data_IF_583094140340
#
_entry.id   IF_583094140340
#
_cell.length_a   1.000
_cell.length_b   1.000
_cell.length_c   1.000
_cell.angle_alpha   90.00
_cell.angle_beta   90.00
_cell.angle_gamma   90.00
#
_symmetry.space_group_name_H-M   'P 1'
#
loop_
_entity.id
_entity.type
_entity.pdbx_description
1 polymer ?
#
# COMPACT_ATOMS: atom_id res chain seq x y z
N UNK A 1 -2.93 9.77 21.31
CA UNK A 1 -4.15 9.39 21.95
C UNK A 1 -4.93 8.77 21.09
N UNK A 2 -5.28 8.92 20.36
CA UNK A 2 -6.63 8.69 19.07
C UNK A 2 -6.35 7.13 18.56
N UNK A 3 -5.04 7.06 18.64
CA UNK A 3 -5.02 5.63 17.70
C UNK A 3 -5.01 4.45 19.05
N UNK A 4 -4.71 4.89 20.18
CA UNK A 4 -4.77 4.13 21.10
C UNK A 4 -5.99 4.04 22.22
N UNK A 5 -6.89 4.89 22.17
CA UNK A 5 -8.22 4.98 22.64
C UNK A 5 -9.20 3.84 21.40
N UNK A 6 -9.08 4.00 20.22
CA UNK A 6 -9.57 3.48 19.26
C UNK A 6 -8.93 1.50 19.07
N UNK A 7 -7.69 1.34 19.30
CA UNK A 7 -7.19 0.06 19.56
C UNK A 7 -7.51 -0.72 20.53
N UNK A 8 -7.75 0.19 22.00
CA UNK A 8 -8.69 -0.16 23.09
C UNK A 8 -10.04 -0.37 22.77
N UNK A 9 -10.60 0.20 21.84
CA UNK A 9 -12.04 0.22 21.71
C UNK A 9 -11.98 -0.97 20.45
N UNK A 10 -10.96 -1.91 20.59
CA UNK A 10 -11.16 -3.24 19.49
C UNK A 10 -10.85 -2.73 18.23
N UNK A 11 -10.46 -1.93 17.53
CA UNK A 11 -10.10 -1.49 16.28
C UNK A 11 -9.56 -2.51 15.33
N UNK A 12 -10.32 -2.79 14.79
CA UNK A 12 -9.44 -3.73 13.42
C UNK A 12 -8.41 -3.12 12.79
N UNK A 13 -8.63 -2.21 12.29
CA UNK A 13 -7.83 -1.39 11.21
C UNK A 13 -8.26 0.47 11.01
N UNK A 14 -7.16 0.77 10.52
CA UNK A 14 -7.35 2.30 10.83
C UNK A 14 -7.63 3.09 9.47
N UNK A 15 -8.42 3.78 9.65
CA UNK A 15 -8.36 5.23 8.41
C UNK A 15 -8.03 6.62 8.44
N UNK A 16 -6.86 7.10 7.96
CA UNK A 16 -6.31 8.44 8.12
C UNK A 16 -7.19 9.31 7.02
N UNK A 17 -7.54 10.43 7.04
CA UNK A 17 -8.53 10.66 5.69
C UNK A 17 -7.76 11.87 6.03
N UNK A 18 -7.15 12.52 5.10
CA UNK A 18 -6.23 13.74 4.31
C UNK A 18 -7.11 14.33 3.38
N UNK A 19 -8.40 13.87 2.94
CA UNK A 19 -9.04 14.83 2.11
C UNK A 19 -9.41 16.32 2.77
N UNK A 20 -9.13 16.85 2.03
CA UNK A 20 -9.11 18.10 2.09
C UNK A 20 -8.12 19.34 3.39
N UNK A 21 -7.07 18.24 3.53
CA UNK A 21 -6.29 18.96 4.05
C UNK A 21 -4.94 19.57 3.24
N UNK A 22 -5.04 20.57 3.72
CA UNK A 22 -4.06 21.39 2.49
C UNK A 22 -2.58 21.69 2.93
N UNK A 23 -2.25 20.84 4.51
CA UNK A 23 -1.09 20.58 4.99
C UNK A 23 -0.83 21.11 6.29
N UNK A 24 0.44 21.66 6.42
CA UNK A 24 0.49 22.09 7.43
C UNK A 24 1.98 22.37 8.19
N UNK A 25 2.41 22.16 9.45
CA UNK A 25 3.69 22.30 9.99
C UNK A 25 3.62 21.15 9.69
N UNK A 26 5.07 20.97 9.08
CA UNK A 26 6.41 19.86 9.30
C UNK A 26 6.35 18.95 10.50
N UNK A 27 6.88 19.27 11.29
CA UNK A 27 7.26 18.83 12.37
C UNK A 27 5.57 17.76 13.09
N UNK A 28 4.90 18.05 12.61
CA UNK A 28 3.49 17.47 13.20
C UNK A 28 3.39 16.46 12.22
N UNK A 29 3.98 16.52 10.96
CA UNK A 29 3.98 15.51 9.87
C UNK A 29 5.27 14.27 10.17
N UNK A 30 6.12 14.83 10.59
CA UNK A 30 7.09 13.77 11.37
C UNK A 30 6.52 12.97 12.10
N UNK A 31 5.92 13.88 13.20
CA UNK A 31 5.26 12.70 14.71
C UNK A 31 4.09 11.90 13.91
N UNK A 32 3.72 12.45 12.91
CA UNK A 32 2.23 11.68 12.69
C UNK A 32 3.03 10.38 11.25
N UNK A 33 3.56 10.74 10.90
CA UNK A 33 4.23 9.67 10.06
C UNK A 33 5.26 8.44 11.11
N UNK A 34 5.82 9.08 12.40
CA UNK A 34 6.37 8.17 13.35
C UNK A 34 5.44 7.30 13.53
N UNK A 35 4.30 7.79 14.27
CA UNK A 35 3.26 7.18 14.75
C UNK A 35 2.82 5.58 13.61
N UNK A 36 3.20 5.96 12.94
CA UNK A 36 2.83 4.65 11.91
C UNK A 36 3.92 4.28 10.90
N UNK A 37 5.24 4.40 11.14
CA UNK A 37 6.98 4.06 10.45
C UNK A 37 7.61 3.97 11.35
N UNK A 38 7.76 4.69 12.82
CA UNK A 38 9.09 4.36 13.69
C UNK A 38 10.08 5.69 12.75
N UNK A 39 10.92 5.97 13.64
CA UNK A 39 12.16 6.51 12.62
C UNK A 39 12.93 6.25 11.44
N UNK A 40 12.07 6.50 10.40
CA UNK A 40 12.56 6.27 8.96
C UNK A 40 12.60 7.55 8.02
N UNK A 41 13.44 7.74 7.25
CA UNK A 41 13.08 8.52 6.08
C UNK A 41 11.78 8.57 5.48
N UNK A 42 11.20 9.96 5.58
CA UNK A 42 10.24 9.97 4.68
C UNK A 42 9.82 10.88 3.45
N UNK A 43 10.84 11.94 3.13
CA UNK A 43 10.87 13.00 1.71
C UNK A 43 12.41 12.94 1.93
N UNK A 44 12.93 13.77 0.68
CA UNK A 44 13.99 14.63 0.52
C UNK A 44 13.42 15.90 0.89
N UNK A 45 14.28 16.57 1.46
CA UNK A 45 14.27 18.57 0.72
C UNK A 45 15.47 18.70 -0.29
N UNK A 46 15.25 19.32 -1.20
CA UNK A 46 15.83 19.92 -1.97
C UNK A 46 15.99 21.85 -2.22
N UNK A 47 16.97 22.40 -1.60
CA UNK A 47 17.09 23.70 -1.75
C UNK A 47 17.34 24.30 -3.32
N UNK A 48 17.25 25.56 -3.17
CA UNK A 48 17.37 26.36 -3.97
C UNK A 48 19.25 25.67 -4.45
N UNK A 49 19.97 25.82 -3.97
CA UNK A 49 21.45 25.18 -4.40
C UNK A 49 21.41 23.85 -4.72
N UNK A 50 20.47 23.34 -4.71
CA UNK A 50 20.09 21.98 -4.96
C UNK A 50 21.24 20.45 -4.15
N UNK A 51 20.90 21.56 -2.71
CA UNK A 51 21.31 20.30 -1.71
C UNK A 51 20.30 19.88 -1.17
N UNK A 52 20.41 18.31 -1.17
CA UNK A 52 19.65 17.10 -0.56
C UNK A 52 19.86 17.47 1.31
N UNK A 53 18.38 17.72 1.83
CA UNK A 53 18.26 17.08 3.29
C UNK A 53 16.93 16.04 3.49
N UNK A 54 17.20 15.40 4.31
CA UNK A 54 16.50 13.84 4.44
C UNK A 54 15.50 14.91 5.61
N UNK A 55 14.06 14.32 5.11
CA UNK A 55 13.33 14.81 6.49
C UNK A 55 13.04 13.42 6.89
N UNK A 56 13.01 13.20 8.39
CA UNK A 56 12.84 12.00 9.07
C UNK A 56 11.40 11.89 10.01
N UNK A 57 10.66 10.71 10.44
CA UNK A 57 9.66 10.57 11.04
C UNK A 57 10.35 10.63 12.49
N UNK A 58 9.59 11.21 13.23
CA UNK A 58 10.03 11.26 14.84
C UNK A 58 9.16 10.44 15.52
N UNK A 59 9.58 9.77 16.94
CA UNK A 59 8.65 8.94 17.52
C UNK A 59 8.45 7.17 17.47
N UNK A 60 8.00 6.80 18.15
CA UNK A 60 7.42 5.33 18.14
C UNK A 60 6.41 5.07 17.29
N UNK A 61 6.33 4.02 16.38
CA UNK A 61 5.85 3.05 15.97
C UNK A 61 4.55 2.70 17.15
N UNK A 62 2.97 3.13 16.73
CA UNK A 62 2.04 2.63 18.13
C UNK A 62 1.13 1.36 17.42
N UNK A 63 1.61 1.44 16.20
CA UNK A 63 0.54 0.47 15.91
C UNK A 63 1.32 -0.18 14.03
N UNK A 64 0.70 -2.04 14.19
CA UNK A 64 0.49 -2.17 13.05
C UNK A 64 -0.46 -2.88 12.48
N UNK A 65 -1.62 -2.47 12.59
CA UNK A 65 -2.56 -2.67 12.10
C UNK A 65 -3.00 -1.89 10.83
N UNK A 66 -3.69 -2.83 9.71
CA UNK A 66 -4.12 -2.11 8.36
C UNK A 66 -4.85 -0.73 8.39
N UNK A 67 -3.68 0.10 7.78
CA UNK A 67 -3.86 1.55 7.37
C UNK A 67 -4.56 1.70 6.08
N UNK A 68 -5.62 2.39 5.82
CA UNK A 68 -5.43 3.70 4.27
C UNK A 68 -5.59 4.63 4.95
N UNK A 69 -5.19 5.36 4.02
CA UNK A 69 -5.19 6.74 3.49
C UNK A 69 -6.11 7.51 2.61
N UNK A 70 -6.78 8.89 2.79
CA UNK A 70 -7.56 9.15 1.51
C UNK A 70 -7.34 9.95 1.71
N UNK A 71 -7.28 11.10 -0.03
CA UNK A 71 -6.38 11.56 -0.49
C UNK A 71 -7.71 12.26 -1.31
N UNK A 72 -7.14 14.06 -1.76
CA UNK A 72 -8.22 14.47 -3.04
C UNK A 72 -7.43 14.99 -3.41
N UNK A 73 -7.99 15.99 -4.60
CA UNK A 73 -7.22 17.37 -4.78
C UNK A 73 -7.04 18.19 -3.95
N UNK A 74 -7.32 18.38 -3.06
CA UNK A 74 -7.22 19.16 -1.67
C UNK A 74 -6.35 18.56 -0.56
N UNK A 75 -5.43 17.32 -0.60
CA UNK A 75 -4.58 16.87 -0.41
C UNK A 75 -3.36 17.94 -0.33
N UNK A 76 -2.65 18.46 0.18
CA UNK A 76 -1.43 19.49 -0.58
C UNK A 76 -0.22 19.54 0.52
N UNK A 77 1.43 19.73 0.07
CA UNK A 77 2.09 19.81 1.00
C UNK A 77 2.36 18.87 2.14
N UNK A 78 2.61 19.08 3.68
CA UNK A 78 2.85 18.50 4.66
C UNK A 78 2.23 16.75 4.73
N UNK A 79 0.98 17.44 3.67
CA UNK A 79 -0.28 15.79 3.85
C UNK A 79 0.10 15.49 2.40
N UNK A 80 0.52 15.55 2.04
CA UNK A 80 1.17 14.96 0.81
C UNK A 80 2.89 14.25 0.57
N UNK A 81 3.77 14.66 1.69
CA UNK A 81 4.59 13.79 2.63
C UNK A 81 4.37 13.03 3.52
N UNK A 82 3.52 13.25 3.90
CA UNK A 82 2.71 12.01 4.84
C UNK A 82 2.33 10.57 3.45
N UNK A 83 0.87 11.14 3.44
CA UNK A 83 0.51 10.03 1.93
C UNK A 83 1.69 9.12 0.95
N UNK A 84 2.49 10.33 0.39
CA UNK A 84 4.05 9.76 -0.21
C UNK A 84 4.45 8.70 0.76
N UNK A 85 5.12 9.05 2.15
CA UNK A 85 5.69 8.04 2.71
C UNK A 85 4.91 6.78 3.15
N UNK A 86 3.41 7.03 3.43
CA UNK A 86 3.14 6.09 4.09
C UNK A 86 2.70 4.86 2.40
N UNK A 87 2.54 5.29 1.86
CA UNK A 87 2.67 5.10 0.28
C UNK A 87 3.94 3.99 0.12
N UNK A 88 4.65 4.69 -0.04
CA UNK A 88 6.31 4.10 -0.03
C UNK A 88 7.15 2.88 0.54
N UNK A 89 6.50 3.11 1.89
CA UNK A 89 6.84 2.30 2.68
C UNK A 89 5.98 0.84 2.41
N UNK A 90 4.78 0.78 2.05
CA UNK A 90 3.93 -0.19 1.97
C UNK A 90 3.23 -0.28 2.96
N UNK A 91 3.26 0.92 4.21
CA UNK A 91 2.68 0.86 5.37
C UNK A 91 0.84 1.24 5.02
N UNK A 92 0.39 1.82 4.15
CA UNK A 92 -1.01 1.93 3.77
C UNK A 92 -1.03 2.33 2.22
N UNK A 93 -2.62 1.43 2.12
CA UNK A 93 -3.01 2.09 0.78
C UNK A 93 -3.69 3.35 0.50
N UNK A 94 -3.01 3.96 0.06
CA UNK A 94 -3.93 5.22 -0.73
C UNK A 94 -4.96 5.25 -1.59
N UNK A 95 -6.41 5.99 -1.18
CA UNK A 95 -7.30 5.98 -1.92
C UNK A 95 -8.25 7.28 -2.27
N UNK A 96 -8.51 7.08 -3.02
CA UNK A 96 -9.00 8.47 -3.68
C UNK A 96 -8.68 9.11 -4.81
N UNK A 97 -8.42 10.62 -5.48
CA UNK A 97 -7.66 10.92 -6.05
C UNK A 97 -6.51 11.48 -5.82
N UNK A 98 -5.65 11.94 -7.40
CA UNK A 98 -4.27 12.85 -7.40
C UNK A 98 -4.48 13.63 -6.36
N UNK A 99 -3.69 13.73 -5.68
CA UNK A 99 -2.97 15.29 -4.30
C UNK A 99 -3.11 16.47 -5.16
N UNK A 100 -3.00 17.51 -4.58
CA UNK A 100 -2.83 19.03 -5.57
C UNK A 100 -1.43 19.40 -6.20
N UNK A 101 -0.44 18.58 -5.46
CA UNK A 101 0.59 18.68 -6.18
C UNK A 101 2.14 20.29 -5.35
N UNK A 102 1.56 20.55 -4.34
CA UNK A 102 1.63 21.90 -3.89
C UNK A 102 3.78 21.51 -3.40
N UNK A 103 4.21 20.55 -3.10
CA UNK A 103 5.32 20.31 -2.96
C UNK A 103 6.73 20.98 -2.80
N UNK A 104 6.11 22.57 -1.98
CA UNK A 104 6.87 23.22 -1.81
C UNK A 104 7.09 23.59 -0.27
N UNK A 105 8.23 24.27 0.58
CA UNK A 105 8.15 23.97 1.97
C UNK A 105 8.80 25.39 2.01
N UNK A 106 7.58 26.18 2.92
CA UNK A 106 7.89 27.14 3.14
C UNK A 106 8.72 27.87 4.70
N UNK A 107 9.68 28.89 4.76
CA UNK A 107 9.68 29.15 6.64
C UNK A 107 9.01 30.76 6.53
N UNK A 108 8.50 30.43 7.86
CA UNK A 108 8.20 31.62 7.92
C UNK A 108 9.24 32.80 9.02
N UNK A 109 9.50 33.94 8.26
CA UNK A 109 10.25 34.56 8.79
C UNK A 109 9.42 36.29 9.40
N UNK A 110 9.94 36.21 11.18
CA UNK A 110 9.16 37.19 11.37
C UNK A 110 10.07 38.81 11.06
N UNK A 111 9.38 39.98 10.82
CA UNK A 111 10.75 41.26 10.35
C UNK A 111 10.24 42.31 11.38
N UNK A 112 11.21 43.15 11.38
CA UNK A 112 11.32 44.37 12.79
C UNK A 112 9.97 44.84 13.03
N UNK A 113 9.06 45.30 11.92
CA UNK A 113 7.82 46.08 12.53
C UNK A 113 6.81 44.98 12.91
N UNK A 114 7.36 43.52 13.21
CA UNK A 114 5.98 42.69 13.61
C UNK A 114 5.09 41.87 12.30
N UNK A 115 5.78 42.48 10.98
CA UNK A 115 5.21 41.95 9.58
C UNK A 115 5.84 39.93 9.40
N UNK A 116 5.13 39.37 9.21
CA UNK A 116 5.36 38.06 8.65
C UNK A 116 6.49 37.72 6.92
N UNK A 117 6.88 36.87 6.87
CA UNK A 117 7.35 36.55 5.34
C UNK A 117 8.01 35.51 5.06
N UNK A 118 6.70 34.67 4.50
CA UNK A 118 6.94 33.19 4.04
C UNK A 118 7.76 33.21 2.62
N UNK A 119 9.02 32.57 2.98
CA UNK A 119 10.07 31.97 1.89
C UNK A 119 9.54 30.56 1.54
N UNK A 120 9.39 30.34 -0.17
CA UNK A 120 10.39 28.78 0.04
C UNK A 120 11.55 28.85 0.15
N UNK A 121 12.08 27.77 0.79
CA UNK A 121 13.34 27.33 0.96
C UNK A 121 13.29 25.79 0.63
N UNK A 122 12.90 25.30 0.25
CA UNK A 122 13.10 23.80 -0.40
C UNK A 122 11.92 23.55 -1.24
N UNK A 123 12.09 22.92 -2.32
CA UNK A 123 10.95 21.40 -2.77
C UNK A 123 10.75 20.31 -2.38
N UNK A 124 9.81 18.97 -1.98
CA UNK A 124 9.78 17.82 -1.32
C UNK A 124 10.09 17.04 -2.62
N UNK A 125 10.35 16.12 -2.24
CA UNK A 125 10.71 14.72 -3.18
C UNK A 125 10.44 13.38 -2.29
N UNK A 126 9.58 12.40 -2.51
CA UNK A 126 9.37 11.35 -2.05
C UNK A 126 10.87 10.68 -2.06
N UNK A 127 10.73 9.62 -1.04
CA UNK A 127 11.97 8.89 -0.53
C UNK A 127 12.74 8.30 -1.81
N UNK A 128 11.52 7.65 -2.84
CA UNK A 128 11.84 7.32 -4.05
C UNK A 128 12.26 8.39 -5.32
N UNK A 129 12.17 9.37 -5.33
CA UNK A 129 12.68 10.40 -5.96
C UNK A 129 11.28 11.08 -6.73
N UNK A 130 10.21 10.81 -6.52
CA UNK A 130 9.05 11.66 -7.22
C UNK A 130 9.02 12.72 -6.65
N UNK A 131 8.90 13.81 -7.67
CA UNK A 131 8.54 14.91 -7.47
C UNK A 131 7.22 15.27 -7.02
N UNK A 132 7.23 16.11 -5.93
CA UNK A 132 5.45 16.67 -5.20
C UNK A 132 4.96 17.71 -5.96
N UNK A 133 5.90 18.39 -6.41
CA UNK A 133 5.51 19.50 -6.90
C UNK A 133 4.52 19.60 -8.28
N UNK A 134 5.08 18.28 -9.15
CA UNK A 134 4.94 18.35 -10.63
C UNK A 134 3.93 17.13 -10.54
N UNK A 135 4.21 16.40 -10.14
CA UNK A 135 3.52 15.14 -9.97
C UNK A 135 2.32 14.44 -8.62
N UNK A 136 2.74 15.53 -7.67
CA UNK A 136 1.79 14.90 -6.53
C UNK A 136 1.95 14.01 -5.86
N UNK A 137 1.22 13.23 -5.56
CA UNK A 137 1.00 11.83 -4.78
C UNK A 137 -0.49 11.27 -5.72
N UNK A 138 -0.15 9.88 -6.59
CA UNK A 138 -1.15 9.11 -7.47
C UNK A 138 -1.70 8.34 -6.26
N UNK A 139 -3.19 7.88 -6.20
CA UNK A 139 -3.26 6.88 -4.85
C UNK A 139 -3.04 5.69 -5.82
N UNK A 140 -3.20 4.48 -4.64
CA UNK A 140 -2.92 3.29 -5.17
C UNK A 140 -4.29 2.53 -5.55
N UNK A 141 -5.34 3.58 -5.58
CA UNK A 141 -6.70 2.86 -6.23
C UNK A 141 -7.11 4.34 -6.12
N UNK A 142 -7.93 4.38 -7.94
CA UNK A 142 -8.30 5.95 -7.80
C UNK A 142 -9.75 5.70 -7.59
N UNK A 143 -9.97 6.75 -6.77
CA UNK A 143 -12.46 6.23 -5.92
C UNK A 143 -12.52 7.80 -5.81
N UNK A 144 -13.21 7.93 -7.07
CA UNK A 144 -13.89 9.78 -6.24
C UNK A 144 -15.29 9.78 -5.38
N UNK A 145 -14.83 10.47 -4.86
CA UNK A 145 -16.79 10.62 -3.94
C UNK A 145 -17.86 11.21 -4.80
N UNK A 146 -18.88 10.81 -4.49
CA UNK A 146 -20.11 11.23 -5.06
C UNK A 146 -19.81 12.75 -5.32
N UNK A 147 -20.60 13.77 -6.18
CA UNK A 147 -20.73 14.94 -6.33
C UNK A 147 -21.72 15.38 -5.25
N UNK A 148 -22.82 14.87 -4.86
CA UNK A 148 -23.59 15.14 -3.62
C UNK A 148 -22.52 14.90 -2.63
N UNK A 149 -21.42 14.52 -2.11
CA UNK A 149 -21.06 14.76 -0.97
C UNK A 149 -19.64 15.59 -0.81
N UNK A 150 -19.88 16.38 -2.16
CA UNK A 150 -18.44 17.49 -2.44
C UNK A 150 -19.14 18.78 -1.79
N UNK A 151 -20.81 18.74 -1.74
CA UNK A 151 -21.83 19.87 -1.41
C UNK A 151 -21.71 19.94 0.09
N UNK A 152 -21.74 18.93 0.91
CA UNK A 152 -21.58 18.84 2.57
C UNK A 152 -20.11 19.68 3.07
N UNK A 153 -20.58 20.22 4.02
CA UNK A 153 -19.39 20.69 5.11
C UNK A 153 -18.34 19.43 5.41
N UNK A 154 -17.21 19.70 5.42
CA UNK A 154 -16.05 19.06 5.43
C UNK A 154 -15.08 19.64 7.22
N UNK A 155 -15.34 17.84 7.64
CA UNK A 155 -15.22 16.91 7.33
C UNK A 155 -17.02 16.35 7.84
N UNK A 156 -17.37 15.06 7.25
CA UNK A 156 -18.48 15.00 7.39
C UNK A 156 -18.87 14.05 8.63
N UNK A 157 -20.28 14.15 9.11
CA UNK A 157 -20.41 13.33 10.01
C UNK A 157 -20.05 11.99 9.64
N UNK A 158 -19.71 11.50 10.53
CA UNK A 158 -19.26 9.95 10.37
C UNK A 158 -19.59 9.45 9.06
N UNK A 159 -18.58 9.05 8.73
CA UNK A 159 -18.64 7.97 7.17
C UNK A 159 -19.97 7.91 6.27
N UNK A 160 -20.67 9.00 5.86
CA UNK A 160 -21.45 8.84 4.87
C UNK A 160 -21.62 7.69 4.23
N UNK A 161 -23.47 7.51 4.01
CA UNK A 161 -23.49 5.94 2.78
C UNK A 161 -22.97 6.34 1.54
N UNK A 162 -23.09 7.33 1.05
CA UNK A 162 -22.01 7.98 0.11
C UNK A 162 -20.78 8.04 -0.11
N UNK A 163 -19.96 8.09 1.04
CA UNK A 163 -18.84 8.26 0.85
C UNK A 163 -17.97 6.93 0.25
N UNK A 164 -17.85 6.64 -0.94
CA UNK A 164 -17.34 5.78 -1.73
C UNK A 164 -15.97 5.38 -1.55
N UNK A 165 -15.13 6.31 -1.17
CA UNK A 165 -13.62 6.45 -1.01
C UNK A 165 -13.29 5.51 0.49
N UNK A 166 -14.47 6.23 1.35
CA UNK A 166 -13.92 5.31 2.75
C UNK A 166 -14.66 4.46 2.45
N UNK A 167 -15.91 4.04 1.98
CA UNK A 167 -16.27 2.68 1.95
C UNK A 167 -15.58 1.53 1.24
N UNK A 168 -14.92 1.70 0.44
CA UNK A 168 -13.52 1.36 -0.56
C UNK A 168 -12.17 0.87 0.47
N UNK A 169 -11.93 1.75 1.49
CA UNK A 169 -10.93 1.81 2.00
C UNK A 169 -10.97 0.62 3.19
N UNK A 170 -12.34 0.85 3.71
CA UNK A 170 -12.57 -0.21 4.78
C UNK A 170 -13.12 -1.37 4.39
N UNK A 171 -13.78 -1.94 3.02
CA UNK A 171 -13.89 -3.07 2.71
C UNK A 171 -12.51 -3.42 2.04
N UNK A 172 -11.24 -2.72 1.45
CA UNK A 172 -9.85 -3.38 1.18
C UNK A 172 -9.59 -3.46 2.65
N UNK A 173 -9.69 -3.06 4.08
CA UNK A 173 -8.64 -3.00 4.93
C UNK A 173 -9.18 -4.35 5.94
N UNK A 174 -10.71 -4.57 5.64
CA UNK A 174 -11.48 -5.42 6.31
C UNK A 174 -11.55 -7.04 5.67
N UNK A 175 -10.87 -7.08 4.36
CA UNK A 175 -11.01 -7.97 3.69
C UNK A 175 -9.69 -8.88 3.86
N UNK A 176 -10.30 -10.27 4.56
CA UNK A 176 -9.85 -11.20 5.26
C UNK A 176 -9.11 -11.81 4.05
N UNK A 177 -7.97 -11.57 3.79
CA UNK A 177 -7.15 -12.46 2.79
C UNK A 177 -7.89 -13.80 3.12
N UNK A 178 -8.28 -15.18 2.48
CA UNK A 178 -8.54 -16.12 1.97
C UNK A 178 -7.60 -16.93 1.67
N UNK A 179 -6.86 -18.31 2.31
CA UNK A 179 -5.45 -19.00 1.53
C UNK A 179 -6.85 -20.12 0.71
N UNK A 180 -5.46 -20.61 -0.37
CA UNK A 180 -6.15 -21.32 -1.11
C UNK A 180 -4.97 -22.19 -1.17
N UNK A 181 -5.23 -23.29 -1.95
CA UNK A 181 -3.89 -24.42 -1.72
C UNK A 181 -3.92 -24.43 -3.32
N UNK A 182 -3.10 -24.40 -4.68
CA UNK A 182 -2.62 -24.90 -5.76
C UNK A 182 -1.83 -25.59 -5.84
N UNK A 183 -2.23 -26.85 -6.53
CA UNK A 183 -1.88 -28.16 -6.64
C UNK A 183 -1.40 -28.17 -8.32
N UNK A 184 0.36 -28.27 -8.84
CA UNK A 184 0.04 -28.24 -10.07
C UNK A 184 0.76 -29.72 -10.23
N UNK A 185 0.03 -30.46 -11.42
CA UNK A 185 0.44 -31.68 -11.73
C UNK A 185 0.92 -32.40 -13.19
N UNK A 186 1.60 -33.20 -13.79
CA UNK A 186 2.40 -33.40 -14.67
C UNK A 186 1.26 -33.42 -15.74
N UNK A 187 1.29 -32.46 -16.88
CA UNK A 187 -0.18 -32.58 -17.59
C UNK A 187 0.51 -32.79 -18.87
N UNK A 188 -0.47 -33.44 -19.77
CA UNK A 188 0.17 -34.12 -21.06
C UNK A 188 0.99 -33.36 -22.53
N UNK A 189 1.68 -32.26 -21.86
CA UNK A 189 2.76 -31.96 -22.62
C UNK A 189 4.00 -32.36 -22.16
N UNK A 190 3.31 -32.96 -20.85
CA UNK A 190 5.01 -33.17 -19.92
C UNK A 190 5.56 -33.73 -21.04
N UNK A 191 7.24 -33.47 -21.00
CA UNK A 191 8.07 -34.78 -21.49
C UNK A 191 8.71 -35.43 -20.63
N UNK A 192 8.34 -36.82 -20.49
CA UNK A 192 8.88 -37.38 -19.30
C UNK A 192 10.44 -38.06 -18.85
N UNK A 193 11.12 -37.93 -20.28
CA UNK A 193 12.63 -37.83 -20.33
C UNK A 193 13.24 -36.89 -20.11
N UNK A 194 12.60 -35.82 -20.08
CA UNK A 194 13.15 -34.51 -19.31
C UNK A 194 13.24 -33.89 -17.83
N UNK A 195 13.86 -33.59 -17.62
CA UNK A 195 14.37 -33.33 -15.57
C UNK A 195 13.28 -31.81 -15.97
N UNK A 196 12.75 -31.83 -14.59
CA UNK A 196 11.71 -30.45 -15.01
C UNK A 196 12.33 -28.89 -15.39
N UNK A 197 13.62 -28.83 -15.05
CA UNK A 197 14.51 -27.30 -15.51
C UNK A 197 14.65 -27.44 -17.02
N UNK A 198 14.52 -28.96 -17.82
CA UNK A 198 14.45 -28.65 -19.09
C UNK A 198 13.05 -28.77 -19.72
N UNK A 199 11.98 -28.62 -19.09
CA UNK A 199 10.68 -28.69 -19.27
C UNK A 199 10.58 -27.31 -20.44
N UNK A 200 9.91 -27.57 -21.31
CA UNK A 200 9.65 -25.95 -21.69
C UNK A 200 9.09 -25.08 -20.95
N UNK A 201 8.81 -23.55 -21.10
CA UNK A 201 8.76 -22.44 -20.22
C UNK A 201 9.08 -22.56 -18.84
N UNK A 202 9.75 -23.93 -18.21
CA UNK A 202 10.06 -23.72 -16.96
C UNK A 202 10.84 -22.55 -16.36
N UNK A 203 12.11 -21.41 -17.45
CA UNK A 203 12.22 -20.33 -16.54
C UNK A 203 11.09 -19.38 -16.44
N UNK A 204 10.00 -19.31 -16.74
CA UNK A 204 9.40 -18.17 -17.07
C UNK A 204 8.21 -18.49 -16.53
N UNK A 205 8.10 -20.31 -15.41
CA UNK A 205 7.54 -20.62 -14.06
C UNK A 205 7.61 -20.06 -13.25
N UNK A 206 9.54 -20.31 -13.04
CA UNK A 206 10.10 -20.00 -12.12
C UNK A 206 9.88 -18.88 -11.58
N UNK A 207 10.26 -17.65 -13.14
CA UNK A 207 10.14 -16.25 -12.44
C UNK A 207 8.98 -16.15 -11.80
N UNK A 208 7.84 -16.54 -12.54
CA UNK A 208 6.01 -15.84 -12.01
C UNK A 208 5.85 -16.40 -10.42
N UNK A 209 6.37 -17.59 -10.04
CA UNK A 209 6.80 -18.58 -8.87
C UNK A 209 7.32 -17.34 -7.75
N UNK A 210 8.82 -17.06 -8.37
CA UNK A 210 9.71 -16.13 -7.60
C UNK A 210 8.58 -14.71 -7.35
N UNK A 211 8.36 -14.28 -8.65
CA UNK A 211 7.80 -12.84 -8.26
C UNK A 211 6.61 -12.64 -7.35
N UNK A 212 5.87 -13.93 -7.14
CA UNK A 212 4.44 -14.02 -6.39
C UNK A 212 5.03 -14.26 -5.27
N UNK A 213 6.33 -14.96 -4.27
CA UNK A 213 6.85 -14.53 -3.60
C UNK A 213 7.19 -13.40 -2.97
N UNK A 214 7.62 -12.56 -3.97
CA UNK A 214 8.46 -11.54 -3.64
C UNK A 214 7.14 -10.27 -3.42
N UNK A 215 6.18 -10.73 -3.81
CA UNK A 215 5.01 -10.31 -3.79
C UNK A 215 4.11 -10.32 -2.45
N UNK A 216 4.42 -11.32 -1.51
CA UNK A 216 3.97 -12.04 -0.79
C UNK A 216 2.59 -12.70 -0.79
N UNK A 217 1.89 -13.55 -2.10
CA UNK A 217 1.02 -14.19 -2.88
C UNK A 217 1.21 -15.31 -2.04
N UNK A 218 2.49 -15.73 -2.41
CA UNK A 218 2.89 -17.39 -1.69
C UNK A 218 3.60 -17.21 -0.53
N UNK A 219 2.70 -18.05 0.40
CA UNK A 219 2.96 -17.99 1.81
C UNK A 219 4.02 -19.42 1.97
N UNK A 220 3.53 -20.70 1.47
CA UNK A 220 4.19 -21.48 0.72
C UNK A 220 4.31 -22.31 -0.16
N UNK A 221 5.53 -23.50 -0.27
CA UNK A 221 5.70 -23.85 -1.76
C UNK A 221 6.36 -25.35 -1.12
N UNK A 222 5.93 -26.07 -1.83
CA UNK A 222 6.85 -27.73 -1.17
C UNK A 222 6.66 -28.26 -2.82
N UNK A 223 7.23 -29.40 -3.01
CA UNK A 223 7.12 -30.61 -3.84
C UNK A 223 6.27 -31.58 -2.97
N UNK A 224 5.55 -32.69 -3.56
CA UNK A 224 5.01 -33.69 -2.50
C UNK A 224 4.80 -34.72 -4.12
N UNK A 225 5.72 -35.73 -4.38
CA UNK A 225 5.57 -36.87 -4.77
C UNK A 225 5.45 -36.05 -6.55
N UNK A 226 5.23 -36.24 -7.09
CA UNK A 226 5.27 -36.04 -8.64
C UNK A 226 4.09 -34.26 -8.69
N UNK A 227 3.99 -33.92 -7.57
CA UNK A 227 2.95 -32.53 -7.67
C UNK A 227 3.47 -31.60 -7.15
N UNK A 228 3.58 -30.76 -7.35
CA UNK A 228 3.88 -28.89 -6.99
C UNK A 228 2.58 -28.54 -6.19
N UNK A 229 2.98 -28.25 -4.81
CA UNK A 229 1.46 -27.49 -3.93
C UNK A 229 2.13 -26.13 -3.21
N UNK A 230 1.41 -25.33 -3.63
CA UNK A 230 1.67 -23.98 -3.15
C UNK A 230 0.35 -23.63 -2.32
N UNK A 231 0.45 -22.80 -1.04
CA UNK A 231 -0.44 -21.66 -0.30
C UNK A 231 0.11 -20.49 -0.76
N UNK A 232 -1.61 -19.91 -0.98
CA UNK A 232 -1.52 -18.57 -1.83
C UNK A 232 -2.21 -17.74 -1.05
N UNK A 233 -2.57 -16.71 -0.69
CA UNK A 233 -3.29 -15.51 0.15
C UNK A 233 -3.54 -14.28 -0.66
N UNK A 234 -4.97 -14.88 -1.35
CA UNK A 234 -5.96 -13.44 -1.86
C UNK A 234 -7.29 -13.24 -1.12
N UNK A 235 -7.87 -12.55 -1.56
CA UNK A 235 -9.03 -11.95 -1.52
C UNK A 235 -10.09 -12.77 -2.24
N UNK A 236 -10.04 -13.63 -2.78
CA UNK A 236 -10.88 -14.44 -3.42
C UNK A 236 -10.28 -15.61 -4.18
N UNK A 237 -11.11 -16.24 -4.56
CA UNK A 237 -10.66 -17.99 -5.72
C UNK A 237 -10.64 -17.05 -6.99
N UNK A 238 -11.15 -15.98 -8.05
CA UNK A 238 -10.60 -15.64 -8.80
C UNK A 238 -9.53 -15.04 -9.12
N UNK A 239 -9.03 -14.17 -7.96
CA UNK A 239 -8.04 -13.78 -7.89
C UNK A 239 -6.93 -14.52 -7.65
N UNK A 240 -7.03 -15.55 -7.03
CA UNK A 240 -5.75 -16.56 -6.63
C UNK A 240 -5.53 -17.34 -8.15
N UNK A 241 -6.83 -17.61 -8.58
CA UNK A 241 -6.57 -18.20 -10.03
C UNK A 241 -6.37 -17.29 -11.29
N UNK A 242 -6.31 -16.17 -11.27
CA UNK A 242 -5.92 -14.90 -12.31
C UNK A 242 -4.10 -15.01 -12.56
N UNK A 243 -4.01 -15.18 -11.18
CA UNK A 243 -2.42 -15.48 -11.05
C UNK A 243 -1.79 -16.33 -11.20
N UNK A 244 -2.11 -18.01 -11.80
CA UNK A 244 -2.11 -19.32 -11.72
C UNK A 244 -1.95 -19.45 -13.14
N UNK A 245 -3.48 -19.09 -13.54
CA UNK A 245 -3.45 -19.65 -15.04
C UNK A 245 -3.00 -18.71 -16.16
N UNK A 246 -2.55 -17.66 -15.96
CA UNK A 246 -1.43 -16.98 -16.68
C UNK A 246 -0.15 -17.87 -16.67
N UNK A 247 0.09 -18.78 -16.05
CA UNK A 247 1.34 -19.50 -15.93
C UNK A 247 1.46 -20.23 -17.46
N UNK A 248 2.76 -19.82 -17.76
CA UNK A 248 3.46 -20.14 -19.05
C UNK A 248 3.55 -22.17 -19.31
N UNK A 249 3.43 -22.34 -18.05
CA UNK A 249 3.66 -24.12 -18.07
C UNK A 249 2.33 -24.50 -17.71
N UNK A 250 0.94 -23.88 -17.37
CA UNK A 250 -0.20 -24.31 -17.04
C UNK A 250 -1.05 -23.85 -18.53
N UNK A 251 -1.03 -22.87 -19.06
CA UNK A 251 -1.26 -22.40 -20.17
C UNK A 251 -1.16 -23.63 -21.50
N UNK A 252 0.41 -23.88 -21.46
CA UNK A 252 0.75 -24.66 -22.31
C UNK A 252 0.57 -26.31 -22.08
N UNK A 253 0.03 -26.28 -21.01
CA UNK A 253 -0.66 -28.25 -20.73
C UNK A 253 0.74 -28.70 -20.18
N UNK A 254 1.93 -27.85 -19.54
CA UNK A 254 2.92 -28.80 -19.16
C UNK A 254 3.01 -28.88 -17.57
N UNK A 255 1.86 -28.31 -17.37
CA UNK A 255 1.24 -28.74 -15.72
C UNK A 255 -0.29 -28.79 -16.15
N UNK A 256 -0.76 -29.49 -15.11
CA UNK A 256 -2.81 -29.26 -14.80
C UNK A 256 -2.48 -28.34 -13.68
N UNK A 257 -3.16 -27.62 -13.41
CA UNK A 257 -3.58 -26.82 -11.90
C UNK A 257 -4.65 -27.39 -11.43
N UNK A 258 -5.31 -27.41 -10.15
CA UNK A 258 -5.58 -27.24 -9.48
C UNK A 258 -6.19 -26.37 -8.17
N UNK A 259 -7.13 -25.74 -8.03
CA UNK A 259 -7.50 -24.63 -7.01
C UNK A 259 -7.95 -24.73 -5.77
N UNK A 260 -7.89 -24.69 -4.29
CA UNK A 260 -9.26 -25.56 -3.79
C UNK A 260 -8.53 -24.15 -2.48
N UNK A 261 -9.83 -23.74 -1.96
CA UNK A 261 -9.99 -23.10 -0.69
C UNK A 261 -8.97 -24.10 0.16
N UNK A 262 -8.40 -23.22 1.29
CA UNK A 262 -6.85 -23.66 2.22
C UNK A 262 -8.03 -23.20 3.50
N UNK A 263 -7.98 -23.78 4.31
CA UNK A 263 -8.49 -23.83 5.86
C UNK A 263 -7.85 -24.54 6.72
N UNK A 264 -6.45 -23.99 7.56
CA UNK A 264 -6.03 -24.36 8.54
C UNK A 264 -6.68 -24.83 9.59
N UNK A 265 -6.15 -26.25 9.85
CA UNK A 265 -7.17 -26.65 11.11
C UNK A 265 -7.03 -26.06 12.36
N UNK A 266 -6.17 -25.02 12.75
CA UNK A 266 -6.00 -24.37 13.76
C UNK A 266 -4.92 -23.34 13.63
N UNK A 267 -5.18 -21.92 14.27
CA UNK A 267 -4.42 -20.91 14.12
C UNK A 267 -2.85 -20.75 14.04
N UNK A 268 -2.46 -21.93 14.93
CA UNK A 268 -1.02 -22.33 14.79
C UNK A 268 -0.38 -23.04 13.53
N UNK A 269 -1.09 -23.70 12.56
CA UNK A 269 -0.94 -24.52 11.27
C UNK A 269 -0.19 -23.16 10.48
N UNK A 270 -0.21 -22.13 10.51
CA UNK A 270 0.09 -21.00 9.19
C UNK A 270 1.57 -19.95 10.28
N UNK A 271 2.80 -19.86 9.90
CA UNK A 271 3.43 -18.80 10.65
C UNK A 271 2.81 -17.19 10.63
N UNK A 272 2.51 -16.42 11.55
CA UNK A 272 2.39 -15.32 11.64
C UNK A 272 3.37 -14.86 10.79
N UNK A 273 3.29 -13.84 10.21
CA UNK A 273 4.28 -12.21 10.07
C UNK A 273 4.52 -11.45 10.87
#
# INVERSE_FOLDING_TARGET
EAINRLTQAGAAAFVLDLRYNPGGFLPACQDIAGMFLGEVKIANLISRSNDFSELQAQGERLTDKPLAVLVNAGTASAAEVLAGALQESRRAHIVGTRTFGKGLVHNAQQLADSSGLMITIARAQTVKGRDILTEGIMPDEIVAALEELLKQPWPPAAAPAGDRPYHHAVEKLLQKKKLFIAIFSLGPAWQKDKPAHEQAHFKEHSANLQRLRAEKKILLGARYADKGMIILSAADEPEARAWLESDPMVVNSVFTLALHPFQPFYSGSIEKE
#
